data_IF_951837043271
#
_entry.id   IF_951837043271
#
_cell.length_a   1.000
_cell.length_b   1.000
_cell.length_c   1.000
_cell.angle_alpha   90.00
_cell.angle_beta   90.00
_cell.angle_gamma   90.00
#
_symmetry.space_group_name_H-M   'P 1'
#
loop_
_entity.id
_entity.type
_entity.pdbx_description
1 polymer ?
#
# COMPACT_ATOMS: atom_id res chain seq x y z
N UNK A 1 28.73 -6.03 -11.30
CA UNK A 1 27.56 -4.88 -10.88
C UNK A 1 26.10 -4.71 -10.26
N UNK A 2 25.41 -5.27 -11.43
CA UNK A 2 23.84 -5.69 -11.00
C UNK A 2 23.49 -6.40 -9.76
N UNK A 3 24.21 -7.04 -9.82
CA UNK A 3 23.72 -8.20 -8.26
C UNK A 3 24.10 -6.52 -6.93
N UNK A 4 25.06 -6.11 -6.88
CA UNK A 4 25.70 -5.67 -6.09
C UNK A 4 24.71 -4.10 -5.47
N UNK A 5 24.31 -3.81 -6.85
CA UNK A 5 23.58 -2.79 -7.03
C UNK A 5 22.25 -2.81 -6.47
N UNK A 6 21.59 -3.91 -6.86
CA UNK A 6 20.26 -4.62 -5.81
C UNK A 6 20.00 -4.88 -4.41
N UNK A 7 21.20 -5.13 -4.12
CA UNK A 7 21.28 -5.07 -2.44
C UNK A 7 20.97 -3.58 -1.49
N UNK A 8 22.04 -3.27 -2.61
CA UNK A 8 22.45 -1.14 -2.17
C UNK A 8 21.11 -1.05 -1.98
N UNK A 9 20.14 -1.01 -3.19
CA UNK A 9 18.97 -0.23 -3.31
C UNK A 9 17.70 -0.92 -2.53
N UNK A 10 17.89 -2.44 -2.26
CA UNK A 10 16.89 -2.60 -1.42
C UNK A 10 17.02 -1.80 0.17
N UNK A 11 18.06 -2.01 0.52
CA UNK A 11 18.25 -1.12 1.74
C UNK A 11 18.32 0.67 1.58
N UNK A 12 18.64 1.01 0.85
CA UNK A 12 18.93 2.23 0.45
C UNK A 12 17.51 2.77 0.37
N UNK A 13 16.20 2.25 -0.44
CA UNK A 13 14.77 2.58 -0.78
C UNK A 13 14.50 2.38 0.64
N UNK A 14 14.63 1.79 2.02
CA UNK A 14 14.07 1.86 3.28
C UNK A 14 14.39 3.56 3.44
N UNK A 15 14.98 4.16 3.67
CA UNK A 15 15.09 5.65 3.71
C UNK A 15 14.33 6.45 3.02
N UNK A 16 13.87 5.83 1.83
CA UNK A 16 12.98 7.38 1.25
C UNK A 16 11.71 7.20 2.46
N UNK A 17 11.29 6.02 3.15
CA UNK A 17 10.23 6.20 3.78
C UNK A 17 10.85 7.01 5.38
N UNK A 18 11.95 6.55 6.40
CA UNK A 18 12.57 7.21 7.46
C UNK A 18 12.80 8.19 7.17
N UNK A 19 13.25 9.33 6.13
CA UNK A 19 14.22 10.15 6.44
C UNK A 19 13.76 11.62 5.15
N UNK A 20 12.72 10.37 4.10
CA UNK A 20 12.13 11.40 3.24
C UNK A 20 10.34 12.02 3.45
N UNK A 21 9.91 10.88 3.87
CA UNK A 21 8.87 11.48 4.44
C UNK A 21 7.83 11.73 5.44
N UNK A 22 7.42 12.71 5.48
CA UNK A 22 7.15 13.16 6.84
C UNK A 22 6.48 12.19 7.64
N UNK A 23 6.61 11.66 8.88
CA UNK A 23 6.49 10.75 9.96
C UNK A 23 5.19 10.62 10.16
N UNK A 24 3.91 11.82 10.20
CA UNK A 24 2.78 12.04 9.98
C UNK A 24 2.02 11.88 9.20
N UNK A 25 3.06 11.48 8.35
CA UNK A 25 1.82 11.16 6.54
C UNK A 25 2.23 9.27 6.61
N UNK A 26 0.87 9.30 6.62
CA UNK A 26 0.94 7.44 6.11
C UNK A 26 1.07 6.72 4.89
N UNK A 27 2.56 6.77 4.73
CA UNK A 27 3.03 5.89 3.70
C UNK A 27 3.75 4.36 4.20
N UNK A 28 4.00 3.86 2.71
CA UNK A 28 3.99 2.42 2.89
C UNK A 28 5.58 2.21 1.51
N UNK A 29 6.22 1.61 1.74
CA UNK A 29 7.46 1.25 0.56
C UNK A 29 7.69 -0.10 0.74
N UNK A 30 7.41 -1.06 0.09
CA UNK A 30 7.70 -2.70 0.25
C UNK A 30 8.33 -3.12 -0.93
N UNK A 31 9.47 -3.89 -0.66
CA UNK A 31 10.45 -4.39 -1.57
C UNK A 31 10.00 -5.75 -1.43
N UNK A 32 8.93 -6.49 -2.36
CA UNK A 32 8.11 -7.63 -2.18
C UNK A 32 8.73 -8.84 -2.87
N UNK A 33 9.91 -8.52 -3.45
CA UNK A 33 10.92 -9.23 -4.56
C UNK A 33 11.83 -8.86 -5.64
N UNK A 34 12.60 -9.47 -5.07
CA UNK A 34 13.73 -9.30 -5.52
C UNK A 34 14.39 -10.75 -6.53
N UNK A 35 14.96 -10.31 -8.04
CA UNK A 35 14.78 -11.09 -8.94
C UNK A 35 16.19 -10.94 -9.86
N UNK A 36 17.56 -11.47 -9.45
CA UNK A 36 18.89 -11.28 -9.87
C UNK A 36 19.61 -13.13 -10.41
N UNK A 37 20.13 -12.88 -11.39
CA UNK A 37 20.80 -14.36 -12.07
C UNK A 37 19.52 -16.02 -11.52
N UNK A 38 20.84 -16.71 -12.00
CA UNK A 38 19.72 -18.11 -12.24
C UNK A 38 21.32 -18.81 -11.63
N UNK A 39 22.57 -18.94 -11.82
CA UNK A 39 23.70 -19.55 -11.92
C UNK A 39 24.87 -19.08 -10.38
N UNK A 40 25.14 -19.71 -9.83
CA UNK A 40 26.24 -19.20 -8.81
C UNK A 40 27.49 -18.69 -9.73
N UNK A 41 28.26 -18.90 -10.66
CA UNK A 41 29.45 -18.57 -11.49
C UNK A 41 28.73 -17.81 -12.63
N UNK A 42 27.80 -17.11 -12.62
CA UNK A 42 27.30 -16.38 -13.68
C UNK A 42 27.04 -14.85 -13.37
N UNK A 43 27.40 -14.09 -13.56
CA UNK A 43 27.17 -12.53 -13.29
C UNK A 43 25.98 -12.69 -14.37
N UNK A 44 24.89 -11.71 -13.41
CA UNK A 44 23.71 -11.25 -14.03
C UNK A 44 23.46 -10.23 -14.81
N UNK A 45 23.02 -9.95 -16.41
CA UNK A 45 22.93 -9.52 -16.99
C UNK A 45 21.81 -7.80 -16.37
N UNK A 46 20.66 -8.38 -15.92
CA UNK A 46 19.80 -7.81 -15.46
C UNK A 46 19.44 -7.71 -14.05
N UNK A 47 18.92 -7.32 -13.33
CA UNK A 47 18.08 -7.73 -11.94
C UNK A 47 16.74 -6.51 -12.04
N UNK A 48 15.83 -7.39 -11.42
CA UNK A 48 14.68 -6.86 -10.90
C UNK A 48 14.08 -6.51 -9.63
N UNK A 49 13.96 -5.44 -9.41
CA UNK A 49 12.91 -5.44 -7.66
C UNK A 49 11.40 -4.84 -8.34
N UNK A 50 10.56 -5.65 -7.26
CA UNK A 50 9.10 -5.54 -7.30
C UNK A 50 8.68 -4.85 -6.36
N UNK A 51 8.31 -3.31 -6.34
CA UNK A 51 7.95 -2.32 -4.91
C UNK A 51 6.68 -2.36 -5.14
N UNK A 52 5.97 -2.43 -3.93
CA UNK A 52 4.72 -2.28 -3.43
C UNK A 52 4.81 -0.34 -3.19
N UNK A 53 4.26 0.69 -3.34
CA UNK A 53 3.70 1.67 -2.71
C UNK A 53 2.23 1.77 -2.22
N UNK A 54 1.85 2.56 -1.23
CA UNK A 54 0.74 2.53 -0.44
C UNK A 54 0.96 4.28 -0.05
N UNK A 55 0.25 4.80 -0.01
CA UNK A 55 -0.17 6.47 0.37
C UNK A 55 -1.39 6.63 0.55
N UNK A 56 -1.75 7.75 0.92
CA UNK A 56 -2.85 8.32 1.57
C UNK A 56 -3.07 9.90 0.78
N UNK A 57 -1.69 10.76 0.41
CA UNK A 57 -1.93 11.92 -0.52
C UNK A 57 -1.49 11.59 -1.43
N UNK A 58 -1.37 12.43 -2.81
CA UNK A 58 -1.27 12.32 -3.84
C UNK A 58 0.66 12.92 -3.78
N UNK A 59 0.74 14.52 -3.20
CA UNK A 59 2.13 14.67 -2.95
C UNK A 59 3.16 13.62 -2.55
N UNK A 60 2.72 12.82 -1.59
CA UNK A 60 3.67 11.66 -0.84
C UNK A 60 3.84 10.66 -1.78
N UNK A 61 3.33 10.32 -2.83
CA UNK A 61 3.37 9.32 -3.64
C UNK A 61 4.41 9.95 -4.53
N UNK A 62 3.95 11.01 -5.49
CA UNK A 62 5.06 12.12 -6.42
C UNK A 62 5.78 12.16 -6.12
N UNK A 63 6.36 11.98 -4.16
CA UNK A 63 7.92 12.30 -3.73
C UNK A 63 8.26 11.45 -3.49
N UNK A 64 7.82 10.22 -3.30
CA UNK A 64 8.15 8.40 -3.18
C UNK A 64 8.32 8.15 -4.49
N UNK A 65 7.91 8.68 -5.35
CA UNK A 65 8.52 8.48 -7.06
C UNK A 65 9.69 8.73 -7.57
N UNK A 66 9.82 9.89 -6.91
CA UNK A 66 10.87 10.50 -7.44
C UNK A 66 12.15 10.40 -6.91
N UNK A 67 12.25 9.79 -5.46
CA UNK A 67 13.11 9.44 -4.36
C UNK A 67 13.40 8.05 -5.13
N UNK A 68 12.79 7.17 -5.43
CA UNK A 68 12.78 6.02 -6.01
C UNK A 68 13.67 5.98 -7.18
N UNK A 69 14.09 7.22 -8.32
CA UNK A 69 14.36 7.33 -9.31
C UNK A 69 15.84 7.72 -9.12
N UNK A 70 15.97 8.71 -8.17
CA UNK A 70 17.06 9.51 -8.05
C UNK A 70 18.15 8.61 -6.55
N UNK A 71 17.03 7.91 -5.97
CA UNK A 71 17.94 6.98 -4.93
C UNK A 71 19.12 5.55 -6.20
N UNK A 72 17.81 5.51 -6.87
CA UNK A 72 18.11 4.56 -7.75
C UNK A 72 19.58 4.93 -8.82
N UNK A 73 18.90 5.94 -9.30
CA UNK A 73 20.54 6.33 -9.81
C UNK A 73 21.55 6.79 -9.42
N UNK A 74 21.35 7.38 -7.84
CA UNK A 74 22.69 7.75 -7.08
C UNK A 74 23.20 6.34 -7.19
N UNK A 75 22.67 5.21 -6.54
CA UNK A 75 23.21 3.75 -6.20
C UNK A 75 23.72 3.27 -7.48
N UNK A 76 23.51 3.71 -8.31
CA UNK A 76 23.77 3.11 -9.80
C UNK A 76 25.42 3.84 -10.74
N UNK A 77 25.22 5.17 -9.89
CA UNK A 77 26.48 5.45 -10.49
C UNK A 77 27.42 5.45 -9.21
N UNK A 78 27.38 4.91 -8.10
CA UNK A 78 28.27 4.47 -6.76
C UNK A 78 28.81 3.40 -7.47
N UNK A 79 28.02 2.45 -7.88
CA UNK A 79 28.48 1.34 -8.15
C UNK A 79 29.04 1.47 -9.45
N UNK A 80 29.79 2.15 -10.10
CA UNK A 80 30.27 2.54 -11.75
C UNK A 80 29.45 1.91 -12.77
N UNK A 81 28.10 2.46 -12.57
CA UNK A 81 27.12 2.05 -13.82
C UNK A 81 26.98 3.34 -15.44
N UNK A 82 27.45 2.46 -16.01
CA UNK A 82 27.35 3.93 -17.07
C UNK A 82 25.65 4.32 -17.80
N UNK A 83 25.66 5.35 -18.11
CA UNK A 83 24.51 5.93 -18.47
C UNK A 83 23.87 4.79 -19.09
N UNK A 84 23.86 4.12 -20.02
CA UNK A 84 23.00 3.32 -20.38
C UNK A 84 22.53 2.18 -19.88
N UNK A 85 22.74 1.95 -18.52
CA UNK A 85 22.76 0.63 -17.39
C UNK A 85 22.38 1.40 -16.50
N UNK A 86 21.12 2.98 -16.21
CA UNK A 86 20.90 3.21 -15.35
C UNK A 86 19.25 2.37 -15.29
N UNK A 87 18.78 2.13 -13.63
CA UNK A 87 17.79 1.73 -13.29
C UNK A 87 16.32 2.49 -14.43
N UNK A 88 15.92 1.51 -14.88
CA UNK A 88 14.14 2.41 -15.33
C UNK A 88 12.74 1.67 -14.72
N UNK A 89 12.18 2.66 -14.15
CA UNK A 89 10.94 2.07 -13.75
C UNK A 89 9.77 1.64 -14.30
N UNK A 90 8.95 0.99 -14.37
CA UNK A 90 7.95 0.73 -14.95
C UNK A 90 6.63 0.49 -13.85
N UNK A 91 5.75 1.28 -14.36
CA UNK A 91 4.36 1.36 -13.43
C UNK A 91 3.56 -0.20 -13.68
N UNK A 92 3.41 -1.01 -12.83
CA UNK A 92 2.34 -2.35 -13.48
C UNK A 92 0.71 -1.58 -12.93
N UNK A 93 0.49 -0.56 -12.32
CA UNK A 93 -0.82 -0.37 -11.88
C UNK A 93 -0.78 0.87 -11.03
N UNK A 94 -2.01 1.31 -10.65
CA UNK A 94 -2.36 2.35 -9.42
C UNK A 94 -3.46 2.03 -8.84
N UNK A 95 -3.90 2.48 -7.65
CA UNK A 95 -5.41 3.08 -7.31
C UNK A 95 -4.95 4.09 -6.40
N UNK A 96 -5.59 5.00 -6.50
CA UNK A 96 -5.86 6.19 -5.37
C UNK A 96 -5.70 5.74 -4.24
N UNK A 97 -6.26 6.72 -3.00
CA UNK A 97 -6.83 6.34 -1.73
C UNK A 97 -8.30 6.38 -1.86
N UNK A 98 -8.98 5.47 -1.76
CA UNK A 98 -10.33 5.36 -1.21
C UNK A 98 -11.05 6.43 -0.27
N UNK A 99 -11.61 7.24 -0.71
CA UNK A 99 -12.16 8.14 0.53
C UNK A 99 -13.42 8.48 0.32
N UNK A 100 -14.23 8.33 1.43
CA UNK A 100 -16.04 8.36 1.43
C UNK A 100 -16.10 9.80 1.06
N UNK A 101 -16.86 10.27 0.34
CA UNK A 101 -17.68 11.21 0.44
C UNK A 101 -18.39 11.93 1.88
N UNK A 102 -17.95 12.88 2.42
CA UNK A 102 -18.66 12.79 3.70
C UNK A 102 -20.25 13.30 3.73
N UNK A 103 -21.03 14.05 2.87
CA UNK A 103 -22.35 14.56 2.91
C UNK A 103 -22.64 13.46 3.00
N UNK A 104 -22.36 12.26 1.89
CA UNK A 104 -23.17 11.18 1.54
C UNK A 104 -22.81 9.91 3.00
N UNK A 105 -22.01 10.16 3.36
CA UNK A 105 -21.90 9.31 5.02
C UNK A 105 -22.61 10.36 5.89
N UNK A 106 -22.85 11.27 6.12
CA UNK A 106 -23.59 12.12 6.75
C UNK A 106 -25.26 11.51 6.77
N UNK A 107 -25.38 11.35 5.30
CA UNK A 107 -27.20 11.36 4.48
C UNK A 107 -27.27 9.66 4.79
N UNK A 108 -26.41 8.69 5.40
CA UNK A 108 -26.45 7.41 5.21
C UNK A 108 -26.74 6.80 5.77
N UNK A 109 -26.07 7.50 7.80
CA UNK A 109 -25.33 7.05 8.85
C UNK A 109 -26.70 6.79 9.91
N UNK A 110 -27.39 7.61 9.53
CA UNK A 110 -28.89 7.56 10.29
C UNK A 110 -29.53 6.59 10.24
N UNK A 111 -29.99 5.96 8.73
CA UNK A 111 -31.13 5.05 8.35
C UNK A 111 -29.94 4.09 8.65
N UNK A 112 -28.72 3.67 8.54
CA UNK A 112 -27.70 2.48 8.90
C UNK A 112 -28.10 2.48 10.53
N UNK A 113 -27.93 3.07 11.44
CA UNK A 113 -28.49 3.53 13.25
C UNK A 113 -29.56 2.75 13.03
N UNK A 114 -30.23 3.55 12.59
CA UNK A 114 -31.85 2.84 12.45
C UNK A 114 -32.03 1.72 12.56
N UNK A 115 -31.97 1.26 11.05
CA UNK A 115 -31.89 -0.22 10.88
C UNK A 115 -30.96 -1.45 12.29
N UNK A 116 -29.65 -0.70 12.24
CA UNK A 116 -29.04 -1.96 12.87
C UNK A 116 -28.68 -1.84 14.41
N UNK A 117 -28.92 -0.59 14.34
CA UNK A 117 -28.85 -0.55 16.34
C UNK A 117 -28.06 0.38 16.54
N UNK A 118 -28.57 1.41 17.77
CA UNK A 118 -27.09 2.07 18.10
C UNK A 118 -25.69 1.29 18.50
N UNK A 119 -24.70 1.90 18.16
CA UNK A 119 -23.34 1.35 18.77
C UNK A 119 -22.90 0.08 17.70
N UNK A 120 -23.63 -0.07 16.48
CA UNK A 120 -23.00 -1.09 15.68
C UNK A 120 -22.99 -0.23 14.15
N UNK A 121 -22.84 0.99 13.96
CA UNK A 121 -22.20 1.76 13.31
C UNK A 121 -21.11 2.61 13.66
N UNK A 122 -20.34 2.62 13.09
CA UNK A 122 -18.98 3.26 13.37
C UNK A 122 -18.93 4.37 12.39
N UNK A 123 -19.03 5.54 12.65
CA UNK A 123 -18.47 6.34 11.79
C UNK A 123 -17.14 6.72 11.48
N UNK A 124 -16.43 6.62 12.70
CA UNK A 124 -15.11 6.91 12.96
C UNK A 124 -14.06 5.54 12.30
N UNK A 125 -14.17 4.99 11.75
CA UNK A 125 -13.32 3.59 11.40
C UNK A 125 -11.80 4.29 10.72
N UNK A 126 -10.60 3.66 12.05
CA UNK A 126 -9.54 4.37 11.53
C UNK A 126 -9.31 3.97 9.87
N UNK A 127 -8.26 5.00 9.30
CA UNK A 127 -7.83 4.70 8.17
C UNK A 127 -7.07 3.28 8.05
N UNK A 128 -7.21 2.39 6.99
CA UNK A 128 -6.64 1.15 6.46
C UNK A 128 -5.83 1.56 5.16
N UNK A 129 -4.52 0.88 5.65
CA UNK A 129 -3.95 0.89 4.30
C UNK A 129 -3.56 -0.32 3.29
N UNK A 130 -4.84 -1.01 3.79
CA UNK A 130 -5.81 -1.68 1.94
C UNK A 130 -5.71 -1.08 0.79
N UNK A 131 -5.47 -1.86 -0.10
CA UNK A 131 -5.31 -1.40 -1.76
C UNK A 131 -7.35 -1.39 -2.09
N UNK A 132 -7.76 -0.64 -2.47
CA UNK A 132 -9.41 -0.71 -3.09
C UNK A 132 -9.00 0.06 -4.50
N UNK A 133 -9.90 -0.49 -5.72
CA UNK A 133 -10.03 -0.14 -6.50
C UNK A 133 -11.66 0.45 -6.64
N UNK A 134 -12.10 0.52 -6.23
CA UNK A 134 -13.78 0.85 -6.19
C UNK A 134 -13.84 2.09 -6.92
N UNK A 135 -13.42 3.06 -6.12
CA UNK A 135 -13.30 4.45 -6.32
C UNK A 135 -13.01 4.92 -8.26
N UNK A 136 -12.06 3.81 -8.24
CA UNK A 136 -12.04 4.28 -10.06
C UNK A 136 -12.98 4.10 -11.18
N UNK A 137 -14.36 3.59 -10.57
CA UNK A 137 -15.27 3.68 -11.30
C UNK A 137 -16.03 5.07 -11.14
N UNK A 138 -15.98 6.17 -10.51
CA UNK A 138 -17.09 6.71 -9.67
C UNK A 138 -15.87 8.38 -10.30
N UNK A 139 -14.52 8.18 -9.91
CA UNK A 139 -14.14 9.34 -9.77
C UNK A 139 -13.38 10.06 -10.92
N UNK A 140 -13.64 9.51 -12.50
CA UNK A 140 -13.50 9.97 -13.44
C UNK A 140 -14.78 10.63 -13.99
N UNK A 141 -15.92 10.45 -13.09
CA UNK A 141 -17.39 10.80 -13.56
C UNK A 141 -17.97 11.77 -12.54
N UNK A 142 -16.77 12.32 -11.56
CA UNK A 142 -17.09 13.03 -10.63
C UNK A 142 -18.74 12.91 -9.30
N UNK A 143 -18.52 11.46 -9.47
CA UNK A 143 -19.70 11.12 -8.90
C UNK A 143 -19.35 10.61 -7.50
N UNK A 144 -20.27 11.15 -6.26
CA UNK A 144 -20.16 10.88 -5.38
C UNK A 144 -20.35 9.10 -4.93
N UNK A 145 -19.31 8.63 -3.72
CA UNK A 145 -19.80 7.99 -3.76
C UNK A 145 -19.28 7.02 -1.66
N UNK A 146 -20.31 6.20 -1.17
CA UNK A 146 -19.32 5.45 0.06
C UNK A 146 -18.95 4.15 -0.32
N UNK A 147 -18.24 3.50 0.58
CA UNK A 147 -17.46 2.80 0.75
C UNK A 147 -18.13 2.12 2.34
N UNK A 148 -18.79 0.71 2.56
CA UNK A 148 -18.72 0.63 3.81
C UNK A 148 -18.25 -0.84 4.21
N UNK A 149 -17.37 -0.86 5.51
CA UNK A 149 -16.54 -1.96 5.79
C UNK A 149 -17.83 -2.97 6.46
N UNK A 150 -18.05 -4.11 5.96
CA UNK A 150 -19.38 -4.72 7.24
C UNK A 150 -18.39 -5.94 7.73
N UNK A 151 -18.60 -5.87 9.14
CA UNK A 151 -18.45 -7.18 9.76
C UNK A 151 -18.70 -8.14 10.13
N UNK A 152 -18.18 -9.14 9.35
CA UNK A 152 -18.76 -11.05 9.25
C UNK A 152 -18.55 -11.77 10.44
N UNK A 153 -17.17 -11.61 11.34
CA UNK A 153 -17.06 -12.26 12.17
C UNK A 153 -17.93 -12.15 12.94
N UNK A 154 -18.55 -13.90 13.62
CA UNK A 154 -19.23 -14.32 14.51
C UNK A 154 -18.71 -13.68 15.89
N UNK A 155 -19.50 -13.51 16.92
CA UNK A 155 -19.34 -12.30 17.47
C UNK A 155 -18.09 -12.85 18.81
N UNK A 156 -18.40 -13.85 19.13
CA UNK A 156 -17.59 -14.81 20.29
C UNK A 156 -16.36 -15.21 19.59
N UNK A 157 -16.02 -15.32 18.26
CA UNK A 157 -14.61 -15.58 17.07
C UNK A 157 -14.25 -13.94 17.56
N UNK A 158 -14.92 -13.08 17.25
CA UNK A 158 -14.10 -11.75 17.37
C UNK A 158 -14.10 -11.21 18.58
N UNK A 159 -14.71 -11.66 19.95
CA UNK A 159 -14.16 -11.87 21.28
C UNK A 159 -12.98 -12.05 21.96
N UNK A 160 -12.52 -13.70 21.22
CA UNK A 160 -11.36 -14.16 21.48
C UNK A 160 -10.26 -13.27 20.64
N UNK A 161 -10.12 -12.66 19.82
CA UNK A 161 -9.36 -12.27 19.09
C UNK A 161 -9.02 -11.02 19.36
N UNK A 162 -9.78 -10.43 20.16
CA UNK A 162 -9.79 -8.99 20.57
C UNK A 162 -8.97 -9.77 22.25
N UNK A 163 -9.06 -10.68 22.70
CA UNK A 163 -8.63 -11.09 24.24
C UNK A 163 -7.33 -11.17 23.94
N UNK A 164 -6.89 -12.16 22.58
CA UNK A 164 -5.63 -12.63 22.03
C UNK A 164 -4.97 -11.29 21.25
N UNK A 165 -5.37 -10.10 21.54
CA UNK A 165 -5.11 -8.68 21.10
C UNK A 165 -4.94 -8.34 19.83
N UNK A 166 -6.01 -9.25 19.07
CA UNK A 166 -5.68 -9.65 17.04
C UNK A 166 -6.86 -8.21 16.72
N UNK A 167 -6.56 -7.52 15.97
CA UNK A 167 -7.89 -6.54 15.52
C UNK A 167 -9.09 -7.65 14.95
N UNK A 168 -8.63 -8.51 14.03
CA UNK A 168 -9.67 -9.28 13.94
C UNK A 168 -9.34 -10.89 13.94
N UNK A 169 -10.06 -11.86 13.89
CA UNK A 169 -10.20 -13.14 14.04
C UNK A 169 -9.51 -13.81 12.74
N UNK A 170 -9.70 -13.31 11.16
CA UNK A 170 -9.22 -13.72 10.22
C UNK A 170 -8.45 -12.15 9.03
N UNK A 171 -7.76 -12.44 8.90
CA UNK A 171 -6.62 -11.52 7.44
C UNK A 171 -7.99 -12.17 6.66
N UNK A 172 -8.22 -10.69 5.58
CA UNK A 172 -7.97 -11.32 4.30
C UNK A 172 -7.17 -11.79 3.68
N UNK A 173 -7.93 -12.31 2.58
CA UNK A 173 -7.58 -14.29 1.78
C UNK A 173 -6.71 -14.94 2.41
N UNK A 174 -7.61 -15.23 3.81
CA UNK A 174 -7.77 -16.54 4.46
C UNK A 174 -8.88 -17.54 4.36
N UNK A 175 -8.25 -19.00 3.52
CA UNK A 175 -9.17 -19.89 3.54
C UNK A 175 -10.39 -20.29 4.43
N UNK A 176 -10.06 -19.35 5.75
CA UNK A 176 -10.91 -19.17 7.21
C UNK A 176 -11.84 -18.34 6.92
N UNK A 177 -11.98 -17.46 5.84
CA UNK A 177 -12.64 -16.28 5.95
C UNK A 177 -13.51 -16.50 4.60
N UNK A 178 -14.79 -16.39 5.89
CA UNK A 178 -16.08 -16.79 4.78
C UNK A 178 -17.58 -15.66 4.70
N UNK A 179 -18.53 -15.89 4.30
CA UNK A 179 -19.37 -14.44 4.68
C UNK A 179 -20.45 -15.53 5.09
#
# INVERSE_FOLDING_TARGET
AAFLMIEFLNVSYQTIISRNVDPQSAAVLTVGAVQAGRDNNVIPSTATLMLNLRWLQKPVREQMLTRIDEVGRGVAIAAGMGPDAMPTRTMKGTAGPLVNDAKLVDAVNPSLTELLGAGKVIGNFPTVMGSEDFQVAFEPLGTPYVFLLIGIAPPDKFAAAQKAGRSFPYANHNPDFFI
#
